data_IF_485693991536
#
_entry.id   IF_485693991536
#
_cell.length_a   1.000
_cell.length_b   1.000
_cell.length_c   1.000
_cell.angle_alpha   90.00
_cell.angle_beta   90.00
_cell.angle_gamma   90.00
#
_symmetry.space_group_name_H-M   'P 1'
#
loop_
_entity.id
_entity.type
_entity.pdbx_description
1 polymer ?
#
# COMPACT_ATOMS: atom_id res chain seq x y z
N UNK A 1 -31.29 -22.40 -75.21
CA UNK A 1 -31.49 -21.00 -74.86
C UNK A 1 -31.56 -20.89 -73.37
N UNK A 2 -31.16 -19.73 -73.42
CA UNK A 2 -32.16 -18.58 -72.21
C UNK A 2 -32.56 -17.75 -72.59
N UNK A 3 -33.37 -17.30 -71.29
CA UNK A 3 -33.24 -16.35 -70.50
C UNK A 3 -34.41 -16.36 -69.11
N UNK A 4 -34.15 -14.89 -68.53
CA UNK A 4 -34.95 -14.64 -67.42
C UNK A 4 -35.25 -15.63 -66.15
N UNK A 5 -34.11 -14.69 -65.20
CA UNK A 5 -34.29 -13.18 -64.23
C UNK A 5 -34.75 -12.80 -63.53
N UNK A 6 -34.25 -12.38 -62.01
CA UNK A 6 -34.37 -11.68 -61.52
C UNK A 6 -33.76 -12.04 -59.92
N UNK A 7 -33.12 -11.16 -59.33
CA UNK A 7 -33.05 -10.61 -57.64
C UNK A 7 -31.93 -10.93 -56.94
N UNK A 8 -30.87 -10.31 -56.84
CA UNK A 8 -30.59 -9.54 -56.13
C UNK A 8 -30.27 -9.89 -54.23
N UNK A 9 -29.64 -10.05 -53.52
CA UNK A 9 -28.06 -8.88 -53.46
C UNK A 9 -26.90 -9.64 -53.27
N UNK A 10 -25.59 -9.06 -53.37
CA UNK A 10 -24.22 -9.00 -52.88
C UNK A 10 -23.78 -8.94 -51.69
N UNK A 11 -23.52 -9.06 -50.72
CA UNK A 11 -22.40 -8.62 -49.84
C UNK A 11 -21.25 -9.43 -49.40
N UNK A 12 -19.86 -8.88 -50.43
CA UNK A 12 -18.47 -8.75 -49.82
C UNK A 12 -18.15 -9.79 -48.72
N UNK A 13 -16.67 -10.25 -48.62
CA UNK A 13 -16.11 -10.63 -48.22
C UNK A 13 -15.77 -9.59 -46.76
N UNK A 14 -15.28 -9.92 -45.94
CA UNK A 14 -14.66 -8.88 -45.25
C UNK A 14 -14.20 -9.03 -43.92
N UNK A 15 -13.64 -10.19 -43.83
CA UNK A 15 -12.49 -10.66 -42.30
C UNK A 15 -12.12 -9.95 -41.66
N UNK A 16 -12.33 -9.36 -40.84
CA UNK A 16 -11.47 -8.76 -39.86
C UNK A 16 -11.61 -9.55 -38.87
N UNK A 17 -10.75 -10.16 -38.55
CA UNK A 17 -10.75 -11.13 -37.03
C UNK A 17 -9.99 -10.05 -36.11
N UNK A 18 -10.69 -9.70 -34.85
CA UNK A 18 -10.54 -8.53 -33.99
C UNK A 18 -9.11 -10.18 -33.58
N UNK A 19 -7.92 -9.41 -33.18
CA UNK A 19 -6.62 -10.56 -32.64
C UNK A 19 -7.29 -11.01 -31.52
N UNK A 20 -7.79 -11.74 -31.34
CA UNK A 20 -7.55 -12.90 -30.00
C UNK A 20 -6.50 -12.70 -29.12
N UNK A 21 -6.80 -11.48 -28.04
CA UNK A 21 -6.16 -11.34 -27.08
C UNK A 21 -6.28 -12.35 -26.24
N UNK A 22 -4.77 -13.13 -26.08
CA UNK A 22 -4.71 -14.58 -25.29
C UNK A 22 -5.08 -14.23 -23.61
N UNK A 23 -6.09 -14.98 -23.78
CA UNK A 23 -6.79 -15.06 -22.10
C UNK A 23 -5.50 -16.01 -21.60
N UNK A 24 -4.28 -15.09 -20.76
CA UNK A 24 -3.46 -16.07 -20.44
C UNK A 24 -3.59 -16.86 -19.13
N UNK A 25 -4.63 -18.15 -19.81
CA UNK A 25 -4.87 -19.17 -18.87
C UNK A 25 -3.44 -20.34 -18.88
N UNK A 26 -2.92 -20.61 -17.61
CA UNK A 26 -1.53 -20.77 -17.16
C UNK A 26 -0.67 -19.76 -17.49
N UNK A 27 0.20 -19.53 -16.77
CA UNK A 27 1.40 -18.16 -17.36
C UNK A 27 2.26 -19.55 -16.78
N UNK A 28 2.74 -20.19 -17.75
CA UNK A 28 3.94 -20.91 -17.84
C UNK A 28 5.30 -20.36 -17.46
N UNK A 29 5.55 -19.37 -17.63
CA UNK A 29 6.35 -18.41 -16.92
C UNK A 29 6.62 -18.18 -15.49
N UNK A 30 5.74 -17.99 -14.65
CA UNK A 30 5.69 -18.15 -13.09
C UNK A 30 5.23 -19.64 -12.55
N UNK A 31 6.47 -19.81 -11.58
CA UNK A 31 6.31 -20.38 -10.97
C UNK A 31 5.88 -20.58 -9.19
N UNK A 32 5.19 -21.00 -8.62
CA UNK A 32 4.88 -20.34 -7.15
C UNK A 32 6.01 -20.80 -6.40
N UNK A 33 6.19 -19.75 -5.64
CA UNK A 33 7.32 -20.31 -4.60
C UNK A 33 6.79 -20.56 -3.26
N UNK A 34 5.93 -19.64 -2.70
CA UNK A 34 5.32 -19.51 -1.69
C UNK A 34 3.99 -18.45 -1.25
N UNK A 35 2.87 -18.75 -0.44
CA UNK A 35 2.18 -17.41 -0.22
C UNK A 35 2.61 -16.83 0.57
N UNK A 36 2.61 -15.23 0.63
CA UNK A 36 3.26 -14.18 1.19
C UNK A 36 2.11 -13.67 1.96
N UNK A 37 1.28 -13.53 1.61
CA UNK A 37 0.12 -12.69 2.37
C UNK A 37 -0.95 -12.95 2.28
N UNK A 38 -2.45 -13.11 3.06
CA UNK A 38 -3.74 -13.08 3.32
C UNK A 38 -4.09 -11.92 3.85
N UNK A 39 -4.88 -10.88 2.99
CA UNK A 39 -5.45 -9.62 3.66
C UNK A 39 -7.00 -9.21 2.79
N UNK A 40 -7.28 -7.95 3.19
CA UNK A 40 -8.37 -7.81 2.93
C UNK A 40 -8.54 -7.32 1.58
N UNK A 41 -7.55 -7.58 0.78
CA UNK A 41 -7.75 -6.84 -0.72
C UNK A 41 -6.71 -8.31 -1.88
N UNK A 42 -7.11 -9.73 -1.46
CA UNK A 42 -6.34 -10.46 -2.41
C UNK A 42 -4.95 -11.34 -1.81
N UNK A 43 -4.61 -12.46 -1.80
CA UNK A 43 -3.47 -12.97 -1.54
C UNK A 43 -2.68 -12.63 -1.96
N UNK A 44 -1.51 -12.27 -1.51
CA UNK A 44 0.08 -12.12 -2.15
C UNK A 44 0.73 -13.30 -2.67
N UNK A 45 1.44 -13.99 -3.67
CA UNK A 45 1.83 -14.92 -3.91
C UNK A 45 3.00 -14.32 -4.12
N UNK A 46 4.31 -15.13 -3.52
CA UNK A 46 5.98 -15.51 -3.98
C UNK A 46 6.27 -16.28 -5.29
N UNK A 47 6.21 -15.92 -5.95
CA UNK A 47 6.95 -16.49 -7.53
C UNK A 47 7.66 -16.50 -8.24
N UNK A 48 8.27 -17.16 -9.13
CA UNK A 48 9.45 -16.90 -9.63
C UNK A 48 9.51 -17.17 -11.20
N UNK A 49 9.80 -16.04 -11.54
CA UNK A 49 9.91 -15.82 -13.30
C UNK A 49 11.13 -17.00 -13.77
N UNK A 50 9.97 -18.10 -14.83
CA UNK A 50 11.02 -18.97 -14.91
C UNK A 50 11.74 -18.67 -15.84
N UNK A 51 11.95 -17.88 -16.46
CA UNK A 51 12.78 -17.00 -17.88
C UNK A 51 14.13 -16.12 -17.27
N UNK A 52 13.73 -15.44 -16.21
CA UNK A 52 14.79 -14.06 -15.86
C UNK A 52 15.33 -14.89 -14.01
N UNK A 53 14.66 -16.13 -13.47
CA UNK A 53 14.80 -16.65 -12.54
C UNK A 53 14.57 -15.46 -10.97
N UNK A 54 14.07 -14.26 -11.18
CA UNK A 54 13.61 -13.63 -10.38
C UNK A 54 12.64 -13.76 -9.77
N UNK A 55 12.61 -13.76 -8.34
CA UNK A 55 12.08 -13.41 -7.39
C UNK A 55 10.58 -12.39 -7.78
N UNK A 56 9.30 -12.53 -7.77
CA UNK A 56 8.01 -11.69 -7.74
C UNK A 56 7.55 -11.67 -6.64
N UNK A 57 6.38 -10.97 -6.57
CA UNK A 57 4.87 -10.64 -5.65
C UNK A 57 4.27 -10.45 -7.02
N UNK A 58 2.89 -11.36 -6.82
CA UNK A 58 2.14 -11.04 -7.54
C UNK A 58 0.40 -11.39 -6.62
N UNK A 59 0.04 -9.78 -6.43
CA UNK A 59 -1.35 -9.79 -5.93
C UNK A 59 -2.30 -9.75 -7.03
N UNK A 60 -3.15 -10.60 -6.73
CA UNK A 60 -4.63 -10.87 -6.98
C UNK A 60 -5.87 -10.38 -6.94
N UNK A 61 -6.68 -9.54 -7.80
CA UNK A 61 -8.10 -8.57 -7.55
C UNK A 61 -8.84 -9.55 -8.48
N UNK A 62 -10.03 -9.93 -8.01
CA UNK A 62 -11.28 -10.42 -8.51
C UNK A 62 -11.71 -9.71 -9.36
N UNK A 63 -11.81 -10.56 -10.74
CA UNK A 63 -12.29 -9.85 -12.28
C UNK A 63 -13.83 -9.44 -11.77
N UNK A 64 -14.81 -7.91 -12.66
CA UNK A 64 -15.82 -7.51 -12.13
C UNK A 64 -15.47 -6.17 -11.24
N UNK A 65 -16.46 -5.84 -10.84
CA UNK A 65 -16.31 -4.83 -10.07
C UNK A 65 -15.92 -4.18 -9.26
N UNK A 66 -15.30 -4.57 -8.78
CA UNK A 66 -13.91 -4.41 -7.95
C UNK A 66 -12.45 -3.55 -8.87
N UNK A 67 -12.81 -3.86 -10.16
CA UNK A 67 -11.72 -3.27 -10.80
C UNK A 67 -12.36 -2.09 -11.65
N UNK A 68 -12.75 -0.87 -10.66
CA UNK A 68 -12.89 0.15 -10.23
C UNK A 68 -11.88 1.51 -11.65
N UNK A 69 -11.99 2.79 -11.66
CA UNK A 69 -10.88 3.71 -12.24
C UNK A 69 -10.23 3.87 -10.79
N UNK A 70 -10.21 3.55 -10.00
CA UNK A 70 -9.51 4.05 -8.75
C UNK A 70 -8.07 3.12 -8.75
N UNK A 71 -8.46 1.52 -9.29
CA UNK A 71 -7.58 0.44 -9.10
C UNK A 71 -6.62 0.83 -10.83
N UNK A 72 -7.91 1.31 -11.43
CA UNK A 72 -6.81 1.48 -13.28
C UNK A 72 -5.88 2.74 -12.53
N UNK A 73 -6.25 3.76 -12.06
CA UNK A 73 -5.38 5.03 -11.93
C UNK A 73 -4.31 4.54 -11.12
N UNK A 74 -4.38 4.13 -9.95
CA UNK A 74 -2.94 3.26 -9.26
C UNK A 74 -2.50 2.18 -9.89
N UNK A 75 -2.92 1.36 -11.22
CA UNK A 75 -1.66 1.00 -11.70
C UNK A 75 -0.78 1.21 -13.00
N UNK A 76 -1.18 2.11 -13.14
CA UNK A 76 -0.78 3.13 -14.46
C UNK A 76 0.30 4.32 -13.51
N UNK A 77 -0.48 4.66 -12.03
CA UNK A 77 0.34 5.52 -11.48
C UNK A 77 1.94 4.34 -11.01
N UNK A 78 1.68 3.60 -10.55
CA UNK A 78 2.36 2.40 -10.04
C UNK A 78 3.41 2.31 -11.19
N UNK A 79 3.04 2.26 -12.19
CA UNK A 79 3.65 1.70 -13.99
C UNK A 79 4.80 3.05 -13.48
N UNK A 80 4.42 3.97 -13.67
CA UNK A 80 5.17 5.82 -13.66
C UNK A 80 6.24 5.62 -12.83
N UNK A 81 5.95 4.98 -11.50
CA UNK A 81 6.77 5.09 -10.49
C UNK A 81 8.09 4.19 -10.79
N UNK A 82 9.60 4.72 -10.98
CA UNK A 82 11.07 4.58 -11.00
C UNK A 82 11.48 5.27 -9.93
N UNK A 83 12.06 4.34 -8.84
CA UNK A 83 12.96 4.72 -7.75
C UNK A 83 13.25 3.78 -7.18
N UNK A 84 14.87 2.95 -6.51
CA UNK A 84 15.21 2.49 -5.98
C UNK A 84 14.51 2.19 -4.43
N UNK A 85 14.21 2.93 -3.98
CA UNK A 85 13.43 3.20 -2.66
C UNK A 85 12.00 2.74 -2.57
N UNK A 86 11.18 2.36 -3.71
CA UNK A 86 9.66 2.18 -4.05
C UNK A 86 9.97 0.48 -4.91
N UNK A 87 8.96 -0.12 -4.57
CA UNK A 87 8.58 -1.47 -5.17
C UNK A 87 8.29 -1.08 -6.53
N UNK A 88 9.32 -1.89 -7.88
CA UNK A 88 9.02 -1.55 -8.89
C UNK A 88 7.26 -2.57 -9.38
N UNK A 89 6.43 -1.92 -10.31
CA UNK A 89 5.60 -2.12 -10.82
C UNK A 89 6.62 -3.39 -12.35
N UNK A 90 6.07 -4.41 -12.22
CA UNK A 90 6.81 -5.21 -13.80
C UNK A 90 5.80 -5.64 -14.81
N UNK A 91 4.03 -5.84 -14.27
CA UNK A 91 3.80 -6.37 -15.74
C UNK A 91 1.84 -6.32 -14.88
N UNK A 92 1.08 -6.76 -15.92
CA UNK A 92 -0.02 -7.12 -15.61
C UNK A 92 -0.28 -8.21 -16.60
N UNK A 93 -1.45 -9.32 -16.08
CA UNK A 93 -2.12 -9.96 -16.80
C UNK A 93 -3.42 -10.52 -16.64
N UNK A 94 -4.03 -11.35 -17.27
CA UNK A 94 -5.54 -11.69 -16.78
C UNK A 94 -5.45 -13.02 -16.79
N UNK A 95 -5.96 -13.66 -15.37
CA UNK A 95 -6.04 -14.81 -15.31
C UNK A 95 -7.99 -14.98 -15.67
N UNK A 96 -8.85 -17.03 -14.73
CA UNK A 96 -9.91 -16.63 -15.93
C UNK A 96 -10.52 -15.76 -14.53
N UNK A 97 -10.33 -16.03 -13.52
CA UNK A 97 -11.30 -15.37 -12.00
C UNK A 97 -10.32 -13.69 -11.82
N UNK A 98 -9.13 -13.36 -11.91
CA UNK A 98 -8.36 -12.85 -11.59
C UNK A 98 -7.45 -11.57 -12.26
N UNK A 99 -7.46 -10.43 -11.99
CA UNK A 99 -6.50 -9.77 -12.80
C UNK A 99 -5.41 -9.74 -11.13
N UNK A 100 -3.94 -10.01 -11.95
CA UNK A 100 -2.87 -10.73 -11.85
C UNK A 100 -1.43 -9.21 -11.54
N UNK A 101 -0.93 -8.59 -10.86
CA UNK A 101 -0.52 -7.62 -10.86
C UNK A 101 0.95 -7.67 -10.34
N UNK A 102 1.77 -7.94 -10.94
CA UNK A 102 3.47 -8.75 -10.88
C UNK A 102 4.11 -7.21 -10.71
N UNK A 103 5.00 -7.48 -9.32
CA UNK A 103 5.70 -6.33 -8.59
C UNK A 103 6.99 -6.99 -8.17
N UNK A 104 8.18 -6.16 -7.93
CA UNK A 104 9.08 -6.61 -7.95
C UNK A 104 8.74 -7.07 -6.01
N UNK A 105 9.75 -8.15 -5.74
CA UNK A 105 9.45 -9.20 -4.10
C UNK A 105 11.08 -8.14 -3.30
N UNK A 106 10.40 -7.61 -2.28
CA UNK A 106 11.22 -7.69 -1.31
C UNK A 106 11.97 -8.13 -0.63
N UNK A 107 12.81 -9.10 -0.46
CA UNK A 107 13.14 -10.29 0.17
C UNK A 107 13.71 -9.96 2.10
N UNK A 108 14.05 -8.91 2.34
CA UNK A 108 14.34 -8.95 3.30
C UNK A 108 13.22 -8.28 4.81
N UNK A 109 11.81 -8.73 4.33
CA UNK A 109 11.06 -8.74 5.21
C UNK A 109 10.14 -6.88 5.54
N UNK A 110 9.63 -6.82 6.69
CA UNK A 110 9.21 -5.66 6.79
C UNK A 110 10.44 -4.47 7.63
N UNK A 111 10.08 -3.21 7.48
CA UNK A 111 11.29 -2.67 8.33
C UNK A 111 10.88 -2.18 10.20
N UNK A 112 9.40 -2.85 10.32
CA UNK A 112 8.79 -3.14 11.21
C UNK A 112 9.70 -4.15 12.11
N UNK A 113 9.27 -5.12 11.50
CA UNK A 113 10.00 -6.42 12.31
C UNK A 113 11.66 -6.16 12.75
N UNK A 114 12.38 -5.47 11.61
CA UNK A 114 14.06 -5.15 11.94
C UNK A 114 14.12 -4.29 13.00
N UNK A 115 13.17 -3.63 13.57
CA UNK A 115 13.27 -2.43 14.69
C UNK A 115 12.95 -3.06 15.69
N UNK A 116 11.91 -4.79 15.75
CA UNK A 116 11.52 -5.12 17.08
C UNK A 116 12.36 -6.29 16.87
N UNK A 117 13.14 -6.81 16.35
CA UNK A 117 14.47 -7.69 16.41
C UNK A 117 15.29 -6.95 16.71
N UNK A 118 15.61 -5.74 16.84
CA UNK A 118 16.85 -4.76 16.71
C UNK A 118 16.43 -3.79 18.37
N UNK A 119 15.17 -4.57 18.81
CA UNK A 119 14.57 -3.29 19.93
C UNK A 119 14.67 -2.16 19.63
N UNK A 120 15.42 -1.12 19.05
CA UNK A 120 15.84 -0.14 18.22
C UNK A 120 17.25 0.34 17.56
N UNK A 121 17.06 1.13 16.52
CA UNK A 121 18.18 1.61 15.98
C UNK A 121 19.13 2.36 16.65
N UNK A 122 20.55 2.39 15.98
CA UNK A 122 21.65 3.33 16.67
C UNK A 122 20.97 4.97 15.56
N UNK A 123 21.17 5.73 16.11
CA UNK A 123 20.87 6.99 15.02
C UNK A 123 21.56 7.18 13.78
N UNK A 124 22.47 6.71 13.67
CA UNK A 124 23.14 6.45 12.56
C UNK A 124 22.40 5.20 11.61
N UNK A 125 22.14 4.34 11.70
CA UNK A 125 21.14 3.33 11.03
C UNK A 125 19.93 4.05 11.20
N UNK A 126 18.83 4.94 11.44
CA UNK A 126 18.05 5.19 11.85
C UNK A 126 18.05 6.57 10.34
N UNK A 127 19.37 7.18 10.43
CA UNK A 127 19.74 8.05 9.43
C UNK A 127 19.71 7.68 8.01
N UNK A 128 20.19 6.24 7.80
CA UNK A 128 20.52 5.49 6.45
C UNK A 128 18.99 5.59 5.99
N UNK A 129 18.32 4.82 6.72
CA UNK A 129 17.24 4.26 6.52
C UNK A 129 15.91 5.47 6.29
N UNK A 130 16.10 6.41 6.87
CA UNK A 130 15.20 8.11 6.69
C UNK A 130 15.89 8.55 5.82
N UNK A 131 16.72 8.38 5.08
CA UNK A 131 17.60 9.52 3.93
C UNK A 131 16.74 8.32 2.94
N UNK A 132 16.40 7.32 2.75
CA UNK A 132 16.01 6.30 1.32
C UNK A 132 14.50 6.74 1.64
N UNK A 133 13.75 6.75 2.57
CA UNK A 133 12.33 7.04 3.18
C UNK A 133 11.99 8.05 2.55
N UNK A 134 12.41 9.46 2.89
CA UNK A 134 12.49 10.57 2.01
C UNK A 134 13.10 10.92 0.97
N UNK A 135 14.12 10.12 0.25
CA UNK A 135 14.07 10.23 -1.29
C UNK A 135 12.50 9.81 -1.77
N UNK A 136 12.36 8.67 -1.57
CA UNK A 136 11.20 7.82 -2.38
C UNK A 136 10.06 8.77 -1.78
N UNK A 137 9.68 9.09 -0.54
CA UNK A 137 8.44 9.94 -0.56
C UNK A 137 8.68 11.27 -1.58
N UNK A 138 9.58 11.69 -1.39
CA UNK A 138 9.69 13.04 -1.98
C UNK A 138 9.75 12.89 -3.61
N UNK A 139 10.42 11.94 -4.56
CA UNK A 139 9.98 11.52 -6.03
C UNK A 139 8.60 11.06 -5.98
N UNK A 140 7.76 10.41 -4.98
CA UNK A 140 6.33 10.51 -5.12
C UNK A 140 5.33 11.86 -5.22
N UNK A 141 6.09 12.45 -4.47
CA UNK A 141 5.50 14.00 -4.47
C UNK A 141 5.61 14.64 -5.73
N UNK A 142 7.02 14.67 -6.28
CA UNK A 142 7.29 15.46 -7.47
C UNK A 142 6.62 14.76 -9.07
N UNK A 143 5.76 13.18 -8.58
CA UNK A 143 5.06 12.58 -9.23
C UNK A 143 3.27 13.03 -9.36
N UNK A 144 3.36 14.00 -8.58
CA UNK A 144 2.06 14.82 -7.87
C UNK A 144 0.99 13.43 -7.74
N UNK A 145 1.80 12.27 -6.68
CA UNK A 145 1.13 11.65 -6.05
C UNK A 145 1.70 11.60 -4.80
N UNK A 146 0.50 11.98 -3.74
CA UNK A 146 1.12 11.86 -2.52
C UNK A 146 0.29 10.60 -2.05
N UNK A 147 1.04 9.75 -1.06
CA UNK A 147 0.64 8.17 -0.84
C UNK A 147 -0.44 8.22 0.26
N UNK A 148 -0.48 8.97 1.13
CA UNK A 148 -1.79 9.19 1.81
C UNK A 148 -1.54 7.73 2.84
N UNK A 149 -1.04 7.14 2.48
CA UNK A 149 -0.49 5.56 3.62
C UNK A 149 0.41 5.44 3.84
N UNK A 150 1.39 5.99 4.19
CA UNK A 150 2.93 5.93 4.77
C UNK A 150 2.45 5.13 6.29
N UNK A 151 2.88 3.81 6.06
CA UNK A 151 3.17 3.24 7.30
C UNK A 151 4.28 2.41 7.29
N UNK A 152 5.15 1.84 8.38
CA UNK A 152 6.05 1.14 8.77
C UNK A 152 5.64 -0.37 7.97
N UNK A 153 4.27 -0.78 8.44
CA UNK A 153 3.79 -1.92 7.92
C UNK A 153 4.38 -2.11 6.46
N UNK A 154 4.18 -0.89 5.88
CA UNK A 154 4.15 -0.77 4.34
C UNK A 154 5.50 -0.26 3.74
N UNK A 155 6.07 -0.35 4.51
CA UNK A 155 7.79 -0.38 4.48
C UNK A 155 8.42 -1.37 4.15
N UNK A 156 9.14 -1.99 3.48
CA UNK A 156 9.52 -3.45 3.19
C UNK A 156 11.28 -3.00 3.03
N UNK A 157 12.13 -4.12 3.14
CA UNK A 157 13.13 -3.79 3.25
C UNK A 157 13.89 -5.29 2.05
N UNK A 158 14.94 -4.62 0.67
CA UNK A 158 15.59 -5.25 0.00
C UNK A 158 16.27 -6.51 0.86
N UNK A 159 16.66 -7.42 -0.26
CA UNK A 159 17.40 -8.97 0.85
C UNK A 159 18.62 -8.58 0.41
N UNK A 160 19.21 -7.74 0.05
CA UNK A 160 20.84 -7.17 -0.03
C UNK A 160 21.71 -6.90 1.52
N UNK A 161 22.88 -7.47 1.31
CA UNK A 161 23.68 -6.94 2.68
C UNK A 161 23.56 -5.76 3.78
N UNK A 162 23.48 -4.38 3.03
CA UNK A 162 23.33 -3.73 3.14
C UNK A 162 21.80 -3.09 2.51
N UNK A 163 20.31 -3.40 3.23
CA UNK A 163 19.05 -2.96 2.96
C UNK A 163 18.43 -1.95 2.19
N UNK A 164 17.98 -2.13 1.42
CA UNK A 164 17.30 -0.64 0.75
C UNK A 164 16.41 -0.72 1.33
N UNK A 165 15.50 0.48 1.79
CA UNK A 165 14.33 0.48 1.85
C UNK A 165 13.45 0.65 0.49
N UNK A 166 12.16 -0.17 0.73
CA UNK A 166 11.23 -0.52 -0.35
C UNK A 166 9.79 -0.10 0.46
N UNK A 167 9.46 1.24 -0.18
CA UNK A 167 8.10 2.03 -0.34
C UNK A 167 7.11 1.10 -1.06
N UNK A 168 6.49 0.31 -0.44
CA UNK A 168 4.99 -1.05 -0.94
C UNK A 168 3.87 -0.31 -0.39
N UNK A 169 3.01 -0.03 -1.36
CA UNK A 169 1.54 -0.17 -1.28
C UNK A 169 0.55 1.07 -2.31
N UNK A 170 0.72 0.61 -3.61
CA UNK A 170 -0.16 1.72 -4.08
C UNK A 170 -1.79 1.47 -3.85
N UNK A 171 -2.18 1.35 -3.24
CA UNK A 171 -3.44 1.30 -2.99
C UNK A 171 -4.74 0.92 -3.35
N UNK A 172 -4.43 -0.01 -4.15
CA UNK A 172 -5.38 -1.33 -5.34
C UNK A 172 -6.74 -1.49 -4.03
N UNK A 173 -7.14 -1.25 -3.90
CA UNK A 173 -8.06 -1.24 -2.40
C UNK A 173 -8.71 -0.52 -2.16
N UNK A 174 -8.14 0.73 -2.02
CA UNK A 174 -9.11 2.00 -1.81
C UNK A 174 -10.40 1.93 -2.10
N UNK A 175 -11.96 0.49 -1.83
CA UNK A 175 -13.14 0.95 -2.12
C UNK A 175 -13.19 2.45 -1.32
N UNK A 176 -13.70 3.36 -2.36
CA UNK A 176 -14.55 4.57 -2.24
C UNK A 176 -15.74 4.12 -0.87
N UNK A 177 -15.61 4.87 -0.08
CA UNK A 177 -16.76 4.59 1.27
C UNK A 177 -16.88 3.51 2.09
N UNK A 178 -16.12 4.53 3.35
CA UNK A 178 -16.47 3.16 4.43
C UNK A 178 -16.68 1.87 4.58
N UNK A 179 -15.96 1.21 5.32
CA UNK A 179 -15.84 -0.12 6.47
C UNK A 179 -14.49 -0.06 6.68
N UNK A 180 -14.44 0.46 7.54
CA UNK A 180 -13.13 0.01 8.92
C UNK A 180 -14.36 -0.62 9.78
N UNK A 181 -14.65 -2.16 9.29
CA UNK A 181 -14.96 -2.94 10.40
C UNK A 181 -13.61 -3.68 11.07
N UNK A 182 -13.34 -3.67 12.51
CA UNK A 182 -11.93 -4.16 13.23
C UNK A 182 -12.05 -5.21 13.23
N UNK A 183 -11.20 -6.09 12.19
CA UNK A 183 -10.95 -7.81 12.56
C UNK A 183 -9.24 -7.89 11.67
N UNK A 184 -9.01 -6.75 11.36
CA UNK A 184 -7.16 -6.70 11.93
C UNK A 184 -6.94 -5.89 11.83
N UNK A 185 -6.36 -5.56 12.82
CA UNK A 185 -5.63 -3.99 13.13
C UNK A 185 -5.52 -2.78 12.34
N UNK A 186 -6.55 -1.88 12.13
CA UNK A 186 -6.77 -0.93 11.27
C UNK A 186 -5.90 0.28 11.56
N UNK A 187 -4.84 -0.02 11.09
CA UNK A 187 -3.45 1.23 11.33
C UNK A 187 -2.93 1.59 12.76
N UNK A 188 -1.89 1.73 12.77
CA UNK A 188 -1.34 2.59 14.45
C UNK A 188 -1.61 4.01 14.00
N UNK A 189 -2.82 4.78 14.83
CA UNK A 189 -3.03 6.16 14.65
C UNK A 189 -2.37 6.75 14.67
N UNK A 190 -0.99 6.45 15.32
CA UNK A 190 -0.08 7.14 15.32
C UNK A 190 0.67 7.62 14.14
N UNK A 191 0.04 7.32 12.51
CA UNK A 191 0.99 7.83 11.70
C UNK A 191 -0.47 9.04 11.21
N UNK A 192 -1.38 9.18 11.90
CA UNK A 192 -2.72 9.99 11.64
C UNK A 192 -2.22 11.67 11.81
N UNK A 193 -1.80 12.26 10.64
CA UNK A 193 -1.63 13.65 11.83
C UNK A 193 -2.63 14.36 12.17
N UNK A 194 -2.54 15.11 13.05
CA UNK A 194 -3.64 15.95 13.58
C UNK A 194 -4.90 16.80 12.42
N UNK A 195 -4.37 17.28 11.04
CA UNK A 195 -5.09 17.92 10.66
C UNK A 195 -5.88 16.65 10.03
N UNK A 196 -5.73 15.80 9.99
CA UNK A 196 -6.74 14.43 9.10
C UNK A 196 -7.74 14.13 9.60
N UNK A 197 -7.05 13.92 11.40
CA UNK A 197 -8.13 13.96 12.11
C UNK A 197 -9.59 15.20 12.26
N UNK A 198 -9.36 16.56 12.14
CA UNK A 198 -10.11 17.71 12.47
C UNK A 198 -10.12 18.13 11.01
N UNK A 199 -9.70 17.96 10.02
CA UNK A 199 -10.34 18.71 8.45
C UNK A 199 -10.80 17.91 7.85
N UNK A 200 -11.82 18.20 6.88
CA UNK A 200 -12.30 17.67 5.92
C UNK A 200 -11.51 17.65 4.86
N UNK A 201 -10.53 18.48 4.54
CA UNK A 201 -9.58 18.63 3.18
C UNK A 201 -8.11 18.84 4.36
N UNK A 202 -7.37 18.43 3.98
CA UNK A 202 -6.00 18.64 4.53
C UNK A 202 -4.92 18.57 3.06
N UNK A 203 -3.83 19.02 2.95
CA UNK A 203 -2.35 18.59 2.63
C UNK A 203 -2.13 17.33 2.17
N UNK A 204 -1.93 16.47 1.33
CA UNK A 204 -1.46 14.94 1.72
C UNK A 204 -0.27 14.77 1.82
N UNK A 205 0.69 15.88 1.00
CA UNK A 205 2.01 15.94 1.23
C UNK A 205 2.64 16.46 2.98
N UNK A 206 2.02 17.49 3.37
CA UNK A 206 2.27 17.40 4.78
C UNK A 206 2.13 16.61 5.94
N UNK A 207 0.82 15.73 5.30
CA UNK A 207 0.63 14.69 6.49
C UNK A 207 1.44 13.32 6.54
N UNK A 208 2.06 13.26 5.04
CA UNK A 208 3.04 12.34 4.84
C UNK A 208 4.81 12.65 5.45
N UNK A 209 4.99 13.58 5.90
CA UNK A 209 5.72 14.06 6.62
C UNK A 209 5.62 13.75 7.87
N UNK A 210 4.53 13.75 8.35
CA UNK A 210 4.19 13.43 9.67
C UNK A 210 4.40 12.25 10.23
N UNK A 211 4.05 11.12 9.09
CA UNK A 211 4.16 9.89 8.84
C UNK A 211 5.76 9.58 8.95
N UNK A 212 6.54 10.15 7.56
CA UNK A 212 7.83 10.01 8.08
C UNK A 212 8.33 10.34 9.39
N UNK A 213 8.52 10.98 9.75
CA UNK A 213 8.52 11.44 11.64
C UNK A 213 8.19 10.62 12.26
N UNK A 214 7.17 9.97 12.56
CA UNK A 214 6.54 8.74 13.09
C UNK A 214 7.11 7.57 13.17
N UNK A 215 8.14 7.12 11.82
CA UNK A 215 8.79 5.80 11.31
C UNK A 215 10.01 6.11 11.96
N UNK A 216 10.48 7.35 12.01
CA UNK A 216 11.87 8.26 12.33
C UNK A 216 12.02 8.30 14.00
N UNK A 217 10.90 8.01 14.40
CA UNK A 217 10.98 7.86 16.02
C UNK A 217 11.04 6.57 16.58
N UNK A 218 9.97 5.76 15.98
CA UNK A 218 10.15 4.47 15.74
C UNK A 218 11.15 3.76 15.56
N UNK A 219 11.53 4.33 15.13
CA UNK A 219 13.37 3.67 14.51
C UNK A 219 14.20 3.96 15.52
N UNK A 220 14.45 4.95 16.44
CA UNK A 220 15.13 5.57 17.15
C UNK A 220 14.78 4.57 18.71
N UNK A 221 13.57 4.92 18.74
CA UNK A 221 12.72 4.85 19.95
C UNK A 221 12.65 3.14 20.61
N UNK A 222 12.22 2.66 19.34
CA UNK A 222 11.39 1.35 20.03
C UNK A 222 9.87 1.21 19.63
N UNK A 223 9.51 2.44 20.29
CA UNK A 223 8.17 2.56 20.41
C UNK A 223 7.41 3.85 19.40
N UNK A 224 6.46 3.39 19.23
CA UNK A 224 5.49 4.58 19.47
C UNK A 224 5.47 6.35 19.54
N UNK A 225 5.22 7.41 18.93
CA UNK A 225 5.45 8.75 19.84
C UNK A 225 4.12 8.76 20.98
N UNK A 226 3.32 8.77 20.50
CA UNK A 226 1.92 9.12 20.64
C UNK A 226 1.18 7.75 21.49
N UNK A 227 1.33 7.02 21.49
CA UNK A 227 1.31 5.61 22.54
C UNK A 227 1.56 5.63 23.66
N UNK A 228 0.40 5.04 24.53
CA UNK A 228 0.42 5.09 25.52
C UNK A 228 1.23 3.78 26.20
N UNK A 229 2.47 3.57 26.73
CA UNK A 229 3.27 2.76 27.35
C UNK A 229 2.07 1.31 28.27
N UNK A 230 1.78 2.06 29.20
CA UNK A 230 1.35 1.50 29.72
C UNK A 230 -0.07 1.24 29.01
N UNK A 231 -1.28 1.65 28.23
CA UNK A 231 -2.33 1.35 27.70
C UNK A 231 -1.93 1.40 26.11
N UNK A 232 -1.17 0.90 25.29
CA UNK A 232 -1.03 1.08 24.18
C UNK A 232 -2.33 0.93 22.79
N UNK A 233 -3.44 0.24 23.71
CA UNK A 233 -4.77 -0.14 23.06
C UNK A 233 -5.79 0.82 23.02
N UNK A 234 -5.40 1.96 23.87
CA UNK A 234 -6.01 3.31 23.95
C UNK A 234 -6.23 4.29 22.41
N UNK A 235 -6.94 3.91 21.86
CA UNK A 235 -6.78 4.84 20.88
C UNK A 235 -7.29 6.34 21.30
N UNK A 236 -8.09 6.48 21.95
CA UNK A 236 -8.66 7.53 22.73
C UNK A 236 -7.78 8.40 22.91
N UNK A 237 -6.98 7.77 24.31
CA UNK A 237 -5.73 8.78 24.49
C UNK A 237 -4.96 8.87 23.38
N UNK A 238 -4.20 7.51 23.01
CA UNK A 238 -3.30 8.07 21.64
C UNK A 238 -3.63 9.21 20.71
N UNK A 239 -4.73 8.96 20.54
CA UNK A 239 -5.63 10.54 19.49
C UNK A 239 -5.47 11.55 20.28
N UNK A 240 -5.65 12.11 21.55
CA UNK A 240 -5.47 13.20 22.04
C UNK A 240 -4.19 13.99 22.31
N UNK A 241 -3.11 12.73 22.31
CA UNK A 241 -1.80 13.27 22.77
C UNK A 241 -1.28 13.09 21.07
N UNK A 242 -1.98 12.96 20.00
CA UNK A 242 -2.13 13.36 18.60
C UNK A 242 -1.93 14.57 18.56
N UNK A 243 -3.10 15.15 18.36
CA UNK A 243 -3.91 16.80 19.00
C UNK A 243 -3.11 17.34 19.79
N UNK A 244 -2.31 17.13 20.45
CA UNK A 244 -1.83 17.84 21.43
C UNK A 244 -0.31 18.08 21.24
N UNK A 245 -0.18 17.25 20.19
CA UNK A 245 1.31 16.60 19.90
C UNK A 245 2.24 16.67 21.29
N UNK A 246 2.06 15.58 22.09
CA UNK A 246 2.42 15.05 23.47
C UNK A 246 3.17 13.87 22.81
N UNK A 247 4.66 13.80 23.24
CA UNK A 247 5.54 12.87 22.56
C UNK A 247 6.92 13.01 23.53
N UNK A 248 7.66 11.72 23.74
CA UNK A 248 8.62 11.97 24.97
C UNK A 248 9.36 10.92 24.74
N UNK A 249 10.97 11.34 24.07
CA UNK A 249 11.82 10.50 24.16
C UNK A 249 12.64 10.17 25.66
N UNK A 250 12.24 9.22 25.92
CA UNK A 250 12.68 8.34 26.98
C UNK A 250 14.04 8.49 27.59
N UNK A 251 14.38 9.34 28.59
CA UNK A 251 15.62 9.62 29.04
C UNK A 251 16.77 8.66 29.05
N UNK A 252 16.76 7.15 28.88
CA UNK A 252 17.54 6.45 28.50
C UNK A 252 18.13 6.16 27.13
N UNK A 253 17.25 7.07 26.12
CA UNK A 253 18.08 7.12 24.47
C UNK A 253 18.14 8.59 24.63
N UNK A 254 19.78 8.38 24.02
CA UNK A 254 20.23 9.83 23.78
C UNK A 254 20.48 9.50 21.95
N UNK A 255 19.56 10.64 21.92
CA UNK A 255 19.94 11.43 20.23
C UNK A 255 20.35 12.50 20.51
N UNK A 256 21.49 12.92 19.39
CA UNK A 256 21.68 14.21 19.38
C UNK A 256 20.83 15.33 19.29
N UNK A 257 21.56 16.63 19.29
CA UNK A 257 20.12 18.11 19.57
C UNK A 257 19.60 18.22 17.98
N UNK A 258 20.80 17.85 16.87
CA UNK A 258 20.24 17.81 15.84
C UNK A 258 18.78 16.56 15.08
N UNK A 259 18.92 15.39 15.53
CA UNK A 259 18.14 14.80 15.24
C UNK A 259 16.72 15.29 16.44
N UNK A 260 16.78 15.72 17.45
CA UNK A 260 16.14 16.34 18.22
C UNK A 260 15.18 17.54 17.72
N UNK A 261 15.95 18.19 17.09
CA UNK A 261 15.68 19.70 16.44
C UNK A 261 14.68 19.22 15.12
N UNK A 262 15.03 18.22 14.07
CA UNK A 262 14.18 16.94 13.32
C UNK A 262 13.07 16.54 13.29
N UNK A 263 12.93 16.07 14.80
CA UNK A 263 11.89 15.47 15.05
C UNK A 263 10.98 16.46 15.84
N UNK A 264 11.36 17.70 16.32
CA UNK A 264 10.35 18.58 16.69
C UNK A 264 9.72 19.92 15.76
N UNK A 265 10.27 19.39 14.50
CA UNK A 265 10.06 20.71 13.49
C UNK A 265 9.43 19.60 12.23
N UNK A 266 9.20 18.32 12.49
CA UNK A 266 8.23 17.22 12.16
C UNK A 266 6.48 17.00 12.74
N UNK A 267 7.02 17.13 14.15
CA UNK A 267 6.06 17.04 15.06
C UNK A 267 5.27 18.50 15.38
N UNK A 268 4.58 18.62 14.16
CA UNK A 268 4.36 20.33 14.64
C UNK A 268 2.69 20.58 14.39
N UNK A 269 1.67 20.73 15.18
CA UNK A 269 0.28 20.41 14.96
C UNK A 269 -0.05 21.09 14.26
N UNK A 270 0.17 22.44 13.63
CA UNK A 270 -0.33 23.01 12.72
C UNK A 270 0.79 23.17 11.25
N UNK A 271 0.00 22.69 9.99
CA UNK A 271 0.68 22.00 9.04
C UNK A 271 1.60 22.56 8.29
N UNK A 272 0.56 24.27 8.23
CA UNK A 272 1.25 25.51 7.63
C UNK A 272 3.12 25.91 8.37
N UNK A 273 3.06 24.84 10.06
CA UNK A 273 4.38 25.34 10.10
C UNK A 273 4.86 24.43 10.34
N UNK A 274 4.40 23.02 9.68
CA UNK A 274 5.53 21.63 9.68
C UNK A 274 6.74 22.07 8.81
N UNK A 275 7.60 21.15 9.29
CA UNK A 275 8.59 21.27 7.46
C UNK A 275 8.37 20.36 6.73
N UNK A 276 9.02 21.45 5.27
CA UNK A 276 8.56 20.38 4.04
C UNK A 276 9.55 19.65 3.89
N UNK A 277 9.06 18.48 2.89
CA UNK A 277 10.03 17.71 2.29
C UNK A 277 11.41 18.41 2.18
N UNK A 278 12.00 19.34 1.12
CA UNK A 278 12.64 20.22 0.48
C UNK A 278 13.48 20.50 1.66
N UNK A 279 13.36 21.05 3.19
CA UNK A 279 13.55 21.52 4.29
C UNK A 279 14.28 20.21 5.19
N UNK A 280 13.60 19.28 5.34
CA UNK A 280 14.04 18.02 5.48
C UNK A 280 15.24 17.53 5.07
N UNK A 281 15.27 17.68 3.64
CA UNK A 281 16.48 17.09 2.86
C UNK A 281 17.95 18.34 2.91
N UNK A 282 17.01 19.55 3.18
CA UNK A 282 18.30 20.77 3.58
C UNK A 282 19.20 20.29 5.12
N UNK A 283 18.20 19.78 6.19
CA UNK A 283 18.45 19.51 7.50
C UNK A 283 19.94 19.12 7.59
N UNK A 284 20.68 19.84 8.87
CA UNK A 284 21.91 18.77 9.35
C UNK A 284 21.94 17.99 9.42
N UNK A 285 21.22 17.47 10.58
CA UNK A 285 21.21 15.91 10.42
C UNK A 285 20.93 14.78 9.50
N UNK A 286 20.00 15.61 8.63
CA UNK A 286 19.92 14.89 7.46
C UNK A 286 20.88 14.78 6.15
N UNK A 287 21.31 15.34 5.83
CA UNK A 287 22.61 15.88 4.86
C UNK A 287 24.35 15.09 5.82
N UNK A 288 24.40 14.42 7.02
CA UNK A 288 25.27 13.77 7.40
C UNK A 288 25.28 12.83 7.23
N UNK A 289 26.39 12.08 6.19
CA UNK A 289 26.60 11.14 5.97
C UNK A 289 26.09 10.50 4.98
N UNK A 290 25.55 11.23 3.81
CA UNK A 290 24.26 11.23 2.78
C UNK A 290 25.10 10.76 1.65
N UNK A 291 24.40 9.47 1.21
CA UNK A 291 25.15 8.49 -0.09
C UNK A 291 24.85 9.56 -0.89
N UNK A 292 26.42 9.46 -1.86
CA UNK A 292 25.83 10.08 -3.25
C UNK A 292 24.58 9.65 -4.46
N UNK A 293 24.10 8.68 -4.03
CA UNK A 293 23.31 7.93 -5.27
C UNK A 293 21.91 8.55 -5.04
N UNK A 294 21.73 9.11 -3.20
CA UNK A 294 20.68 9.69 -2.76
C UNK A 294 20.65 11.36 -2.64
N UNK A 295 22.07 11.80 -3.41
CA UNK A 295 22.59 13.17 -3.33
C UNK A 295 22.20 13.82 -4.64
N UNK A 296 22.44 12.97 -5.72
CA UNK A 296 22.64 13.50 -6.97
C UNK A 296 20.98 13.67 -7.87
N UNK A 297 20.21 12.88 -7.34
CA UNK A 297 19.05 12.95 -7.95
C UNK A 297 18.97 12.69 -9.46
N UNK A 298 19.99 11.90 -9.72
CA UNK A 298 20.20 12.02 -11.31
C UNK A 298 20.96 10.44 -11.65
N UNK A 299 20.93 9.55 -11.11
CA UNK A 299 21.43 8.04 -11.17
C UNK A 299 19.87 6.88 -11.23
N UNK A 300 18.75 7.50 -10.79
CA UNK A 300 17.61 7.19 -10.36
C UNK A 300 17.20 6.47 -11.61
N UNK A 301 17.77 6.41 -12.69
CA UNK A 301 17.36 5.85 -13.92
C UNK A 301 18.43 4.97 -15.13
N UNK A 302 19.39 4.26 -15.00
CA UNK A 302 20.30 4.38 -15.73
C UNK A 302 20.34 2.87 -15.83
N UNK A 303 19.90 1.84 -15.14
CA UNK A 303 19.99 0.44 -15.42
C UNK A 303 18.96 -0.67 -16.45
N UNK A 304 17.63 0.17 -16.30
CA UNK A 304 16.67 -0.60 -16.80
C UNK A 304 15.98 -0.35 -18.05
N UNK A 305 16.59 0.24 -19.22
CA UNK A 305 16.21 0.30 -21.04
C UNK A 305 16.23 -1.20 -20.96
N UNK A 306 16.46 -2.06 -20.82
CA UNK A 306 16.84 -3.32 -20.78
C UNK A 306 15.44 -4.62 -20.71
N UNK A 307 14.72 -3.91 -19.47
CA UNK A 307 13.19 -5.28 -19.23
C UNK A 307 12.18 -4.85 -20.41
N UNK A 308 11.65 -5.50 -21.35
CA UNK A 308 10.63 -5.05 -21.98
C UNK A 308 9.56 -5.02 -21.18
N UNK A 309 9.11 -3.79 -20.98
CA UNK A 309 8.00 -3.32 -20.10
C UNK A 309 7.16 -3.15 -20.99
N UNK A 310 5.71 -3.50 -20.19
CA UNK A 310 4.12 -3.66 -20.86
C UNK A 310 3.84 -2.45 -21.65
N UNK A 311 3.39 -2.30 -22.53
CA UNK A 311 3.03 -1.00 -22.87
C UNK A 311 1.31 -0.18 -22.09
N UNK A 312 1.28 0.81 -21.80
CA UNK A 312 -0.04 1.30 -21.22
C UNK A 312 -1.03 0.86 -21.78
N UNK A 313 -0.80 1.52 -23.43
CA UNK A 313 -2.21 0.34 -24.45
C UNK A 313 -2.44 -0.71 -23.73
N UNK A 314 -1.93 -2.09 -23.47
CA UNK A 314 -1.73 -2.95 -22.95
C UNK A 314 -2.02 -3.20 -22.04
N UNK A 315 -1.54 -2.77 -20.84
CA UNK A 315 -2.57 -2.39 -19.62
C UNK A 315 -4.21 -2.38 -19.60
N UNK A 316 -4.39 -1.03 -20.18
CA UNK A 316 -5.65 -0.58 -20.49
C UNK A 316 -6.14 -1.64 -20.90
N UNK A 317 -5.84 -2.48 -21.91
CA UNK A 317 -6.68 -3.45 -22.78
C UNK A 317 -6.97 -4.45 -21.63
N UNK A 318 -6.00 -5.47 -21.05
CA UNK A 318 -6.30 -6.10 -19.83
C UNK A 318 -7.33 -5.39 -19.06
N UNK A 319 -7.19 -4.13 -18.24
CA UNK A 319 -8.10 -3.57 -17.00
C UNK A 319 -9.36 -3.42 -17.57
N UNK A 320 -9.38 -3.07 -19.19
CA UNK A 320 -11.15 -3.09 -19.57
C UNK A 320 -11.33 -4.67 -19.56
N UNK A 321 -11.06 -5.58 -19.93
CA UNK A 321 -10.99 -7.03 -19.98
C UNK A 321 -11.34 -7.44 -18.47
N UNK A 322 -10.21 -7.19 -17.50
CA UNK A 322 -10.52 -7.57 -15.61
C UNK A 322 -12.40 -6.99 -15.38
N UNK A 323 -12.80 -5.77 -15.46
CA UNK A 323 -13.74 -5.48 -15.78
C UNK A 323 -15.45 -6.11 -15.49
N UNK A 324 -14.99 -6.87 -16.89
CA UNK A 324 -15.62 -8.20 -17.17
C UNK A 324 -15.81 -9.54 -16.01
N UNK A 325 -16.73 -9.65 -15.53
CA UNK A 325 -16.77 -11.12 -14.48
C UNK A 325 -16.58 -12.56 -15.13
N UNK A 326 -15.75 -12.95 -14.90
CA UNK A 326 -15.64 -14.06 -15.64
C UNK A 326 -16.76 -15.09 -15.55
N UNK A 327 -16.64 -15.36 -17.06
CA UNK A 327 -18.00 -16.64 -17.44
C UNK A 327 -18.22 -17.53 -17.11
N UNK A 328 -18.86 -18.00 -16.27
CA UNK A 328 -19.55 -19.45 -15.71
C UNK A 328 -18.42 -20.38 -14.83
N UNK A 329 -18.11 -19.78 -13.43
CA UNK A 329 -17.62 -20.52 -12.65
C UNK A 329 -19.02 -20.19 -11.64
N UNK A 330 -20.13 -20.54 -11.91
CA UNK A 330 -21.51 -20.51 -11.18
C UNK A 330 -21.20 -21.62 -10.87
N UNK A 331 -21.12 -22.19 -9.78
CA UNK A 331 -22.13 -23.43 -9.23
C UNK A 331 -23.38 -23.36 -9.72
N UNK A 332 -23.81 -24.35 -10.45
CA UNK A 332 -25.00 -24.97 -11.05
C UNK A 332 -24.81 -25.97 -9.72
N UNK A 333 -25.30 -25.86 -8.47
CA UNK A 333 -25.99 -26.82 -6.94
C UNK A 333 -26.94 -25.97 -6.49
N UNK A 334 -27.74 -26.22 -6.85
CA UNK A 334 -29.20 -26.13 -6.05
C UNK A 334 -29.50 -24.40 -5.52
N UNK A 335 -30.04 -23.74 -5.28
CA UNK A 335 -31.08 -22.97 -5.22
C UNK A 335 -31.84 -23.62 -4.13
N UNK A 336 -31.94 -24.27 -2.95
CA UNK A 336 -32.63 -24.60 -2.08
C UNK A 336 -32.12 -23.04 -0.58
N UNK A 337 -33.51 -22.61 -0.98
CA UNK A 337 -33.66 -21.74 0.34
C UNK A 337 -33.27 -22.48 1.99
N UNK A 338 -32.33 -22.07 2.41
CA UNK A 338 -31.95 -22.34 4.01
C UNK A 338 -31.63 -21.27 4.53
N UNK A 339 -33.30 -21.47 5.54
CA UNK A 339 -32.83 -19.41 6.11
C UNK A 339 -32.14 -20.74 7.37
N UNK A 340 -31.70 -19.51 7.86
CA UNK A 340 -30.44 -19.83 9.25
C UNK A 340 -31.00 -19.00 10.35
N UNK A 341 -32.65 -18.89 10.43
CA UNK A 341 -32.70 -18.12 12.05
C UNK A 341 -33.44 -19.29 12.95
N UNK A 342 -33.01 -19.45 13.92
CA UNK A 342 -33.51 -20.00 15.17
C UNK A 342 -33.05 -21.82 15.39
N UNK A 343 -31.92 -21.90 15.99
CA UNK A 343 -31.64 -23.11 16.31
C UNK A 343 -30.95 -22.49 17.76
N UNK A 344 -31.57 -22.20 18.80
CA UNK A 344 -31.10 -22.12 20.15
C UNK A 344 -32.38 -22.07 21.38
N UNK A 345 -32.07 -23.50 21.74
CA UNK A 345 -33.29 -23.61 22.71
C UNK A 345 -32.66 -23.34 24.16
N UNK A 346 -33.67 -22.95 25.00
CA UNK A 346 -33.13 -22.74 26.10
C UNK A 346 -32.14 -23.04 26.72
N UNK A 347 -31.65 -21.78 27.64
CA UNK A 347 -31.21 -22.06 29.32
C UNK A 347 -31.91 -20.91 29.79
N UNK A 348 -32.41 -20.96 30.93
CA UNK A 348 -32.66 -19.94 31.73
C UNK A 348 -31.86 -19.64 32.82
N UNK A 349 -31.50 -18.25 33.16
CA UNK A 349 -30.75 -18.00 34.24
C UNK A 349 -31.29 -16.51 34.38
N UNK A 350 -32.60 -16.54 35.22
CA UNK A 350 -33.19 -15.64 36.51
C UNK A 350 -32.41 -14.84 37.33
N UNK A 351 -32.26 -13.64 36.91
CA UNK A 351 -31.49 -13.16 38.37
C UNK A 351 -32.51 -11.53 38.30
N UNK A 352 -33.19 -11.52 39.37
CA UNK A 352 -33.74 -10.49 39.64
C UNK A 352 -33.22 -9.46 39.57
N UNK A 353 -32.97 -7.56 40.20
CA UNK A 353 -32.78 -7.10 40.52
C UNK A 353 -32.90 -5.38 39.87
N UNK A 354 -34.55 -4.74 40.07
CA UNK A 354 -35.09 -3.51 40.37
C UNK A 354 -34.22 -2.52 41.05
N UNK A 355 -34.27 -1.27 39.78
CA UNK A 355 -33.42 -0.35 40.35
C UNK A 355 -33.03 1.15 39.18
N UNK A 356 -34.68 1.66 39.38
CA UNK A 356 -34.29 3.22 38.68
C UNK A 356 -33.36 3.55 39.55
N UNK A 357 -32.94 4.73 38.49
CA UNK A 357 -32.67 6.47 38.67
C UNK A 357 -31.88 6.80 37.84
N UNK A 358 -32.34 7.70 37.24
CA UNK A 358 -31.91 8.96 36.88
C UNK A 358 -30.70 10.06 36.71
N UNK A 359 -30.49 9.98 35.78
CA UNK A 359 -29.17 11.40 35.60
C UNK A 359 -29.67 12.73 36.45
N UNK A 360 -28.61 13.28 37.27
CA UNK A 360 -27.95 14.64 37.42
C UNK A 360 -26.55 14.97 37.51
N UNK A 361 -25.80 15.57 37.12
CA UNK A 361 -24.89 16.46 37.13
C UNK A 361 -23.47 15.65 36.67
#
# INVERSE_FOLDING_TARGET
>A
MDPAAAGAAAQIVGGGVLPEIPILHDNDRYELVKDIGSGNFGVARLMRDKITKELVAVKYIERGEKIDENVTGEIVNHKSLRHPNIVRFKEVFLTPTHLAIVMEYAAGGELFERICKAGRFSEDEARFFFQQLISGVSYCHNMEICHRDLKLENTLLDGSPAPRLKICDFGYSKSSVLHSQPKSTVGTPAYIAPEVLSKKEYDGRIADVWSCGVTLYVMLVGAYPFEDPEDPRNFRKTIQRIINVQYSIPEHISISPECRHLLSQIFVGNPAQRITMAEIKAHGWFLKNLPADLADGAHLGAEDEAEPSQSIDEINRILEEARIRAPGYGLSFLDENFDFDDMDAENDIDIESSGEFVSAI
#
